data_IF_066827344503
#
_entry.id   IF_066827344503
#
_cell.length_a   1.000
_cell.length_b   1.000
_cell.length_c   1.000
_cell.angle_alpha   90.00
_cell.angle_beta   90.00
_cell.angle_gamma   90.00
#
_symmetry.space_group_name_H-M   'P 1'
#
loop_
_entity.id
_entity.type
_entity.pdbx_description
1 polymer ?
#
# COMPACT_ATOMS: atom_id res chain seq x y z
N UNK A 1 1.29 -33.94 -15.44
CA UNK A 1 2.34 -33.08 -15.21
C UNK A 1 2.19 -31.45 -15.60
N UNK A 2 1.39 -30.83 -14.68
CA UNK A 2 0.53 -29.41 -15.31
C UNK A 2 2.47 -28.22 -15.11
N UNK A 3 2.35 -27.86 -16.58
CA UNK A 3 3.14 -27.05 -16.15
C UNK A 3 2.57 -25.77 -15.75
N UNK A 4 3.24 -25.83 -14.71
CA UNK A 4 2.97 -24.29 -13.78
C UNK A 4 2.69 -23.22 -14.46
N UNK A 5 2.43 -22.19 -14.65
CA UNK A 5 2.58 -21.26 -15.63
C UNK A 5 2.45 -20.11 -14.19
N UNK A 6 3.88 -19.55 -14.05
CA UNK A 6 4.19 -19.05 -12.98
C UNK A 6 4.21 -17.24 -13.48
N UNK A 7 3.46 -16.34 -12.31
CA UNK A 7 3.45 -14.98 -12.87
C UNK A 7 4.89 -14.22 -13.05
N UNK A 8 4.23 -13.30 -13.40
CA UNK A 8 4.86 -12.23 -13.76
C UNK A 8 5.71 -11.48 -12.25
N UNK A 9 6.38 -11.74 -11.66
CA UNK A 9 6.99 -10.85 -10.33
C UNK A 9 7.36 -12.67 -9.71
N UNK A 10 7.56 -13.59 -10.19
CA UNK A 10 8.61 -15.44 -9.57
C UNK A 10 9.92 -15.42 -9.76
N UNK A 11 10.65 -14.42 -8.79
CA UNK A 11 12.00 -14.22 -8.85
C UNK A 11 12.72 -15.57 -8.96
N UNK A 12 12.27 -16.68 -8.96
CA UNK A 12 12.88 -18.15 -9.55
C UNK A 12 13.45 -18.69 -10.28
N UNK A 13 12.93 -17.78 -11.29
CA UNK A 13 13.08 -17.66 -12.97
C UNK A 13 14.18 -16.75 -13.42
N UNK A 14 14.50 -15.95 -12.57
CA UNK A 14 14.95 -14.62 -13.45
C UNK A 14 17.19 -15.09 -13.06
N UNK A 15 17.08 -15.75 -12.03
CA UNK A 15 18.92 -15.93 -11.74
C UNK A 15 19.26 -15.45 -10.60
N UNK A 16 17.67 -14.01 -10.47
CA UNK A 16 17.66 -13.12 -9.12
C UNK A 16 17.79 -13.37 -7.88
N UNK A 17 18.25 -14.26 -7.14
CA UNK A 17 18.76 -14.46 -5.33
C UNK A 17 18.33 -13.45 -4.84
N UNK A 18 17.74 -12.67 -3.49
CA UNK A 18 17.86 -11.34 -2.81
C UNK A 18 19.09 -11.58 -2.57
N UNK A 19 19.70 -10.28 -3.32
CA UNK A 19 21.54 -10.41 -2.94
C UNK A 19 21.21 -10.53 -1.81
N UNK A 20 20.60 -10.03 -0.92
CA UNK A 20 21.01 -10.12 0.81
C UNK A 20 20.13 -10.88 1.45
N UNK A 21 20.73 -11.23 2.81
CA UNK A 21 19.82 -11.56 3.67
C UNK A 21 19.35 -10.01 4.58
N UNK A 22 17.89 -10.28 3.99
CA UNK A 22 17.10 -9.42 4.58
C UNK A 22 16.79 -9.41 6.40
N UNK A 23 17.98 -8.83 7.19
CA UNK A 23 17.50 -8.87 8.69
C UNK A 23 16.51 -7.68 9.23
N UNK A 24 16.03 -7.89 9.82
CA UNK A 24 14.38 -7.18 10.40
C UNK A 24 15.15 -6.57 11.34
N UNK A 25 14.81 -5.06 12.05
CA UNK A 25 15.08 -5.00 13.53
C UNK A 25 13.51 -4.94 13.99
N UNK A 26 13.01 -6.50 14.69
CA UNK A 26 11.68 -5.92 15.44
C UNK A 26 11.66 -5.71 16.45
N UNK A 27 13.01 -4.62 17.29
CA UNK A 27 12.40 -4.09 18.49
C UNK A 27 12.22 -4.67 19.50
N UNK A 28 12.76 -5.80 19.61
CA UNK A 28 12.30 -6.87 20.95
C UNK A 28 12.39 -6.05 22.31
N UNK A 29 13.23 -5.52 22.72
CA UNK A 29 13.78 -5.01 23.76
C UNK A 29 12.49 -3.79 24.41
N UNK A 30 12.10 -3.15 23.00
CA UNK A 30 11.23 -2.26 23.59
C UNK A 30 9.66 -2.20 23.46
N UNK A 31 10.03 -3.74 22.58
CA UNK A 31 8.18 -4.42 22.72
C UNK A 31 8.46 -4.88 24.80
N UNK A 32 9.55 -5.72 24.91
CA UNK A 32 9.00 -5.64 26.30
C UNK A 32 9.39 -4.90 27.52
N UNK A 33 10.02 -3.95 27.50
CA UNK A 33 9.90 -2.49 28.02
C UNK A 33 7.65 -2.13 28.41
N UNK A 34 7.40 -2.28 26.64
CA UNK A 34 5.99 -1.64 26.84
C UNK A 34 5.06 -2.87 27.60
N UNK A 35 5.59 -4.11 27.53
CA UNK A 35 5.07 -5.18 28.23
C UNK A 35 5.11 -5.38 29.58
N UNK A 36 6.28 -4.85 30.23
CA UNK A 36 6.28 -4.71 31.69
C UNK A 36 5.29 -3.59 32.61
N UNK A 37 5.47 -2.18 31.23
CA UNK A 37 5.17 -0.83 31.87
C UNK A 37 3.77 -1.13 32.19
N UNK A 38 2.75 -2.26 30.82
CA UNK A 38 1.53 -2.34 30.91
C UNK A 38 1.06 -3.07 32.08
N UNK A 39 1.51 -4.20 32.64
CA UNK A 39 1.56 -5.30 33.07
C UNK A 39 0.93 -6.25 32.22
N UNK A 40 0.99 -6.59 30.97
CA UNK A 40 0.55 -7.03 30.35
C UNK A 40 0.82 -8.67 30.11
N UNK A 41 -0.25 -9.19 30.51
CA UNK A 41 -0.36 -10.64 30.38
C UNK A 41 -0.66 -11.65 28.80
N UNK A 42 -1.20 -10.86 27.81
CA UNK A 42 -1.60 -11.24 26.75
C UNK A 42 -1.47 -10.43 25.71
N UNK A 43 -0.35 -10.65 24.54
CA UNK A 43 0.22 -9.84 23.13
C UNK A 43 -0.41 -10.54 22.28
N UNK A 44 -0.58 -9.56 21.43
CA UNK A 44 -1.38 -10.26 20.27
C UNK A 44 -0.50 -9.46 19.05
N UNK A 45 0.39 -10.58 18.46
CA UNK A 45 1.33 -9.76 17.13
C UNK A 45 0.78 -10.12 15.99
N UNK A 46 0.59 -8.43 14.98
CA UNK A 46 0.47 -8.62 13.81
C UNK A 46 1.13 -8.58 12.51
N UNK A 47 1.43 -9.45 11.61
CA UNK A 47 2.74 -9.52 10.71
C UNK A 47 1.97 -9.66 9.24
N UNK A 48 3.12 -8.54 8.42
CA UNK A 48 2.62 -8.51 6.96
C UNK A 48 3.01 -9.88 6.57
N UNK A 49 2.23 -10.38 5.23
CA UNK A 49 2.14 -11.83 4.69
C UNK A 49 3.84 -11.98 4.54
N UNK A 50 4.77 -10.89 3.78
CA UNK A 50 5.78 -11.61 3.64
C UNK A 50 6.98 -11.68 5.26
N UNK A 51 6.19 -11.45 5.89
CA UNK A 51 6.87 -11.84 7.37
C UNK A 51 6.14 -12.45 8.31
N UNK A 52 4.76 -12.93 8.13
CA UNK A 52 4.39 -14.02 9.30
C UNK A 52 5.01 -15.25 9.38
N UNK A 53 6.30 -15.48 8.60
CA UNK A 53 6.46 -16.91 8.51
C UNK A 53 7.81 -16.75 9.75
N UNK A 54 7.86 -15.32 10.13
CA UNK A 54 9.23 -15.23 11.19
C UNK A 54 8.54 -14.94 11.97
N UNK A 55 7.06 -15.20 12.31
CA UNK A 55 6.43 -14.89 13.39
C UNK A 55 6.48 -15.84 14.47
N UNK A 56 6.61 -16.86 14.58
CA UNK A 56 6.75 -17.99 15.80
C UNK A 56 7.66 -18.01 16.36
N UNK A 57 9.04 -17.54 15.63
CA UNK A 57 10.46 -16.76 15.80
C UNK A 57 10.56 -15.85 16.52
N UNK A 58 9.74 -14.86 16.22
CA UNK A 58 9.61 -13.70 17.00
C UNK A 58 9.28 -13.86 18.03
N UNK A 59 8.04 -14.26 18.13
CA UNK A 59 7.30 -14.80 19.95
C UNK A 59 8.11 -15.81 20.30
N UNK A 60 9.15 -16.53 19.96
CA UNK A 60 9.82 -17.34 20.30
C UNK A 60 10.89 -16.61 21.00
N UNK A 61 11.34 -15.56 20.40
CA UNK A 61 12.67 -14.66 20.59
C UNK A 61 11.99 -13.61 22.24
N UNK A 62 10.74 -13.24 21.93
CA UNK A 62 10.12 -12.58 22.83
C UNK A 62 9.45 -13.59 24.58
N UNK A 63 9.32 -15.13 24.18
CA UNK A 63 9.10 -15.11 25.18
C UNK A 63 10.56 -15.74 26.10
N UNK A 64 11.74 -15.81 25.43
CA UNK A 64 13.06 -15.86 25.90
C UNK A 64 13.35 -14.17 26.89
N UNK A 65 12.81 -13.52 26.22
CA UNK A 65 13.23 -11.89 27.18
C UNK A 65 12.20 -11.63 27.98
N UNK A 66 10.93 -12.32 28.32
CA UNK A 66 9.56 -12.11 29.02
C UNK A 66 9.78 -12.90 30.73
N UNK A 67 9.07 -12.80 31.58
CA UNK A 67 8.59 -13.47 32.82
C UNK A 67 7.59 -14.58 32.32
N UNK A 68 7.87 -15.55 32.60
CA UNK A 68 7.37 -17.03 32.48
C UNK A 68 5.72 -16.80 32.14
N UNK A 69 4.64 -15.75 32.61
CA UNK A 69 3.37 -15.63 32.56
C UNK A 69 2.63 -14.97 31.50
N UNK A 70 3.37 -14.41 30.56
CA UNK A 70 2.92 -13.59 29.39
C UNK A 70 2.58 -14.79 27.77
N UNK A 71 1.61 -14.65 27.32
CA UNK A 71 0.65 -15.29 26.74
C UNK A 71 0.93 -14.63 25.14
N UNK A 72 1.83 -14.73 23.78
CA UNK A 72 1.42 -14.52 23.04
C UNK A 72 0.52 -15.31 21.80
N UNK A 73 0.02 -14.57 21.09
CA UNK A 73 -0.92 -14.37 20.37
C UNK A 73 -0.90 -14.17 18.96
N UNK A 74 -0.58 -14.98 17.71
CA UNK A 74 -0.45 -14.71 16.30
C UNK A 74 -1.50 -14.25 15.84
N UNK A 75 -1.77 -13.43 14.83
CA UNK A 75 -3.00 -13.00 14.18
C UNK A 75 -2.62 -14.14 12.63
N UNK A 76 -3.99 -14.87 12.61
CA UNK A 76 -4.23 -15.73 11.35
C UNK A 76 -4.82 -14.88 10.10
N UNK A 77 -4.87 -13.30 10.57
CA UNK A 77 -5.31 -12.94 9.44
C UNK A 77 -4.42 -12.41 8.32
N UNK A 78 -4.98 -12.21 7.20
CA UNK A 78 -4.38 -11.02 6.44
C UNK A 78 -4.02 -9.75 6.47
N UNK A 79 -2.41 -8.85 6.50
CA UNK A 79 -2.25 -7.95 6.67
C UNK A 79 -1.53 -7.15 5.66
N UNK A 80 -2.61 -6.29 5.35
CA UNK A 80 -1.77 -5.58 4.13
C UNK A 80 -1.53 -3.87 4.07
N UNK A 81 -1.68 -3.72 5.46
CA UNK A 81 -1.21 -2.26 5.74
C UNK A 81 -1.55 -1.77 7.28
N UNK A 82 -1.07 -0.81 7.91
CA UNK A 82 -2.07 -0.65 9.05
C UNK A 82 -3.37 0.15 8.93
N UNK A 83 -3.77 0.35 7.72
CA UNK A 83 -5.53 0.07 7.73
C UNK A 83 -6.03 -1.41 7.78
N UNK A 84 -5.44 -2.08 8.07
CA UNK A 84 -5.93 -3.85 7.92
C UNK A 84 -5.65 -4.20 9.96
N UNK A 85 -5.45 -3.11 10.78
CA UNK A 85 -5.51 -4.23 12.05
C UNK A 85 -6.53 -4.83 12.23
N UNK A 86 -5.99 -6.14 12.90
CA UNK A 86 -7.35 -7.39 13.38
C UNK A 86 -7.43 -6.77 14.86
N UNK A 87 -8.72 -6.30 14.92
CA UNK A 87 -8.89 -5.60 15.55
C UNK A 87 -9.93 -6.97 16.78
N UNK A 88 -10.38 -7.60 16.11
CA UNK A 88 -10.55 -9.13 16.80
C UNK A 88 -9.70 -9.23 18.13
N UNK A 89 -8.29 -9.79 17.48
CA UNK A 89 -7.32 -10.45 18.21
C UNK A 89 -6.90 -8.52 19.09
N UNK A 90 -7.28 -7.83 19.03
CA UNK A 90 -6.17 -6.45 19.72
C UNK A 90 -7.01 -6.51 20.62
N UNK A 91 -8.54 -6.60 20.90
CA UNK A 91 -9.89 -6.60 21.83
C UNK A 91 -9.21 -7.69 22.91
N UNK A 92 -8.74 -8.61 22.56
CA UNK A 92 -8.21 -9.84 23.66
C UNK A 92 -7.19 -9.60 24.18
N UNK A 93 -6.08 -8.93 23.59
CA UNK A 93 -4.98 -8.26 23.96
C UNK A 93 -4.64 -7.05 25.12
N UNK A 94 -3.43 -7.02 25.77
CA UNK A 94 -3.42 -6.04 26.63
C UNK A 94 -2.69 -5.15 25.87
N UNK A 95 -1.57 -5.36 24.86
CA UNK A 95 -0.59 -4.98 23.97
C UNK A 95 -1.00 -5.57 22.52
N UNK A 96 -1.17 -4.84 21.61
CA UNK A 96 -0.86 -5.21 20.16
C UNK A 96 0.05 -4.58 19.15
N UNK A 97 0.98 -5.60 18.69
CA UNK A 97 1.96 -5.21 18.45
C UNK A 97 1.97 -5.84 16.60
N UNK A 98 1.65 -4.16 15.84
CA UNK A 98 1.82 -4.52 14.43
C UNK A 98 3.09 -3.80 13.43
N UNK A 99 3.50 -4.97 13.04
CA UNK A 99 4.99 -4.98 12.55
C UNK A 99 5.04 -4.63 10.54
N UNK A 100 5.80 -3.55 10.09
CA UNK A 100 5.58 -3.45 8.82
C UNK A 100 5.40 -2.02 8.26
N UNK A 101 4.50 -1.61 9.27
CA UNK A 101 3.92 -0.45 8.59
C UNK A 101 4.09 1.11 9.88
N UNK A 102 3.57 2.05 9.52
CA UNK A 102 3.38 3.09 9.98
C UNK A 102 2.37 3.18 10.67
N UNK A 103 2.35 3.97 11.58
CA UNK A 103 1.13 4.41 12.40
C UNK A 103 -0.42 4.93 11.62
N UNK A 104 -1.48 4.63 11.54
CA UNK A 104 -2.24 4.98 10.55
C UNK A 104 -3.78 5.30 12.00
N UNK A 105 -3.59 4.51 13.04
CA UNK A 105 -4.74 5.10 14.11
C UNK A 105 -3.65 4.53 15.27
N UNK A 106 -3.91 5.94 15.76
CA UNK A 106 -3.63 6.60 17.72
C UNK A 106 -4.40 5.25 18.40
N UNK A 107 -3.48 4.48 19.20
CA UNK A 107 -4.24 4.42 20.46
C UNK A 107 -3.40 3.52 21.01
N UNK A 108 -3.10 3.41 22.90
CA UNK A 108 -2.67 3.25 24.05
C UNK A 108 -2.26 1.67 23.25
N UNK A 109 -3.42 0.71 23.09
CA UNK A 109 -3.15 -0.40 22.93
C UNK A 109 -2.17 -0.81 21.78
N UNK A 110 -1.80 0.04 21.21
CA UNK A 110 -1.18 -0.22 19.79
C UNK A 110 0.34 0.09 19.65
N UNK A 111 1.39 -1.06 19.62
CA UNK A 111 2.94 -0.94 19.46
C UNK A 111 2.86 -1.31 17.62
N UNK A 112 2.90 0.29 17.14
CA UNK A 112 3.77 0.31 15.79
C UNK A 112 5.09 -0.21 15.73
N UNK A 113 5.88 -1.50 14.74
CA UNK A 113 7.51 -1.74 14.74
C UNK A 113 7.40 -1.46 13.02
N UNK A 114 7.59 -0.10 12.53
CA UNK A 114 7.68 -0.19 11.42
C UNK A 114 8.78 -0.89 10.39
N UNK A 115 9.69 -1.71 11.14
CA UNK A 115 10.65 -2.50 9.67
C UNK A 115 10.96 -1.90 8.88
N UNK A 116 12.13 -1.48 8.95
CA UNK A 116 12.92 -0.41 7.78
C UNK A 116 13.72 -1.93 7.33
N UNK A 117 14.34 -1.19 6.07
CA UNK A 117 15.06 -2.18 5.30
C UNK A 117 16.44 -1.55 5.16
N UNK A 118 17.09 -2.95 5.21
CA UNK A 118 18.70 -2.32 5.44
C UNK A 118 19.47 -2.96 3.82
N UNK A 119 18.36 -2.45 2.95
CA UNK A 119 19.10 -2.76 1.79
C UNK A 119 19.46 -0.57 1.42
N UNK A 120 20.57 -0.86 1.06
CA UNK A 120 21.38 0.51 0.98
C UNK A 120 20.42 1.30 -0.83
N UNK A 121 20.37 2.24 -0.86
CA UNK A 121 19.09 2.70 -2.01
C UNK A 121 20.70 3.52 -2.99
N UNK A 122 21.60 4.16 -2.41
CA UNK A 122 22.77 5.32 -3.50
C UNK A 122 22.95 4.59 -4.58
N UNK A 123 23.16 3.15 -4.65
CA UNK A 123 24.21 2.71 -5.95
C UNK A 123 22.69 2.86 -7.00
N UNK A 124 21.42 2.68 -6.55
CA UNK A 124 20.55 2.41 -7.13
C UNK A 124 19.96 3.67 -7.61
N UNK A 125 20.20 4.64 -7.16
CA UNK A 125 19.79 6.22 -6.72
C UNK A 125 20.61 7.00 -7.92
N UNK A 126 22.31 6.79 -8.00
CA UNK A 126 23.24 6.85 -9.23
C UNK A 126 22.80 6.82 -10.23
N UNK A 127 22.39 5.33 -10.21
CA UNK A 127 21.81 4.97 -11.89
C UNK A 127 20.90 5.17 -11.94
N UNK A 128 19.82 6.17 -11.18
CA UNK A 128 18.45 6.70 -11.81
C UNK A 128 18.75 7.73 -12.09
N UNK A 129 20.16 9.02 -12.30
CA UNK A 129 20.58 9.82 -12.18
C UNK A 129 20.37 10.45 -13.91
N UNK A 130 20.29 9.14 -15.00
CA UNK A 130 20.65 8.94 -16.23
C UNK A 130 19.15 9.43 -16.77
N UNK A 131 17.79 8.78 -15.83
CA UNK A 131 16.84 9.31 -16.31
C UNK A 131 16.04 10.65 -15.87
N UNK A 132 16.82 11.23 -14.76
CA UNK A 132 16.49 12.75 -14.70
C UNK A 132 16.49 13.61 -15.42
N UNK A 133 16.47 15.06 -15.31
CA UNK A 133 16.97 16.16 -16.10
C UNK A 133 17.87 16.60 -15.38
N UNK A 134 19.07 17.30 -16.50
CA UNK A 134 20.30 17.73 -15.95
C UNK A 134 20.41 18.37 -14.72
N UNK A 135 20.49 18.59 -13.66
CA UNK A 135 20.17 19.53 -12.57
C UNK A 135 20.60 21.29 -12.95
N UNK A 136 21.75 21.25 -13.86
CA UNK A 136 22.00 22.58 -14.38
C UNK A 136 21.14 22.83 -15.52
N UNK A 137 20.05 22.47 -16.04
CA UNK A 137 19.19 23.03 -17.01
C UNK A 137 17.85 22.76 -16.26
N UNK A 138 17.23 21.83 -15.18
CA UNK A 138 16.28 21.57 -14.47
C UNK A 138 16.72 21.18 -12.70
N UNK A 139 16.68 21.85 -12.34
CA UNK A 139 17.30 21.16 -11.03
C UNK A 139 16.04 20.68 -10.09
N UNK A 140 14.77 21.36 -9.96
CA UNK A 140 13.72 20.65 -9.05
C UNK A 140 13.52 19.15 -9.61
N UNK A 141 13.56 18.24 -8.22
CA UNK A 141 13.51 17.00 -8.19
C UNK A 141 12.22 17.12 -7.05
N UNK A 142 11.33 16.28 -7.13
CA UNK A 142 10.52 15.34 -6.03
C UNK A 142 10.92 13.86 -5.26
N UNK A 143 11.36 14.22 -4.26
CA UNK A 143 11.95 12.83 -3.55
C UNK A 143 11.00 12.07 -3.08
N UNK A 144 10.28 11.05 -3.04
CA UNK A 144 9.20 9.65 -2.50
C UNK A 144 9.84 8.92 -2.20
N UNK A 145 8.92 7.56 -1.12
CA UNK A 145 9.44 7.10 -0.70
C UNK A 145 8.44 6.18 0.36
N UNK A 146 8.38 4.24 -0.01
CA UNK A 146 7.73 4.07 0.78
C UNK A 146 7.99 3.60 2.55
N UNK A 147 7.27 3.43 3.84
CA UNK A 147 7.52 3.11 5.33
C UNK A 147 8.61 2.82 5.25
N UNK A 148 9.25 1.78 4.61
CA UNK A 148 10.15 0.85 5.20
C UNK A 148 12.02 1.60 4.37
N UNK A 149 11.75 2.78 4.00
CA UNK A 149 13.01 3.67 3.84
C UNK A 149 13.43 4.58 4.39
N UNK A 150 11.84 4.95 5.15
CA UNK A 150 11.54 6.28 5.81
C UNK A 150 12.84 6.66 7.06
N UNK A 151 13.93 5.35 7.08
CA UNK A 151 15.21 5.47 7.94
C UNK A 151 16.39 6.44 7.45
N UNK A 152 16.25 6.48 5.99
CA UNK A 152 17.34 7.00 4.82
C UNK A 152 16.65 8.03 4.20
N UNK A 153 15.52 8.63 4.28
CA UNK A 153 14.85 9.65 3.40
C UNK A 153 15.81 11.23 3.67
N UNK A 154 16.17 11.32 4.73
CA UNK A 154 16.99 12.68 5.00
C UNK A 154 18.12 12.66 4.02
N UNK A 155 19.05 11.50 4.60
CA UNK A 155 20.09 11.12 4.17
C UNK A 155 20.00 11.03 2.53
N UNK A 156 18.97 10.67 1.89
CA UNK A 156 18.00 10.33 0.13
C UNK A 156 18.01 11.83 0.06
N UNK A 157 17.55 12.47 0.71
CA UNK A 157 17.39 14.05 0.32
C UNK A 157 19.42 15.11 0.32
N UNK A 158 19.76 14.95 1.01
CA UNK A 158 20.75 15.02 1.47
C UNK A 158 22.03 15.31 0.08
N UNK A 159 21.49 13.06 -0.09
CA UNK A 159 22.75 12.66 -1.41
C UNK A 159 22.32 13.23 -2.61
N UNK A 160 20.63 13.62 -3.17
CA UNK A 160 20.34 14.57 -3.99
C UNK A 160 21.08 15.82 -4.32
N UNK A 161 21.22 16.70 -3.04
CA UNK A 161 21.31 18.10 -2.86
C UNK A 161 22.64 18.22 -2.73
N UNK A 162 23.58 17.44 -2.41
CA UNK A 162 25.10 17.45 -2.97
C UNK A 162 25.29 17.04 -4.42
N UNK A 163 24.23 16.77 -5.54
CA UNK A 163 24.48 16.52 -6.71
C UNK A 163 24.15 17.69 -7.52
N UNK A 164 23.85 18.80 -6.91
CA UNK A 164 22.82 19.81 -7.27
C UNK A 164 21.80 19.77 -7.62
N UNK A 165 21.07 18.74 -7.37
CA UNK A 165 19.19 19.03 -6.89
C UNK A 165 18.53 20.34 -6.44
N UNK A 166 17.29 20.59 -6.21
CA UNK A 166 17.06 21.01 -5.34
C UNK A 166 15.39 20.22 -5.46
N UNK A 167 15.46 19.52 -3.96
CA UNK A 167 15.03 18.38 -3.60
C UNK A 167 13.78 19.15 -2.84
N UNK A 168 12.34 18.79 -3.21
CA UNK A 168 10.92 18.60 -3.02
C UNK A 168 10.48 17.83 -2.23
N UNK A 169 9.96 17.96 -1.30
CA UNK A 169 9.80 17.41 -0.05
C UNK A 169 8.55 17.71 0.71
N UNK A 170 7.25 17.08 1.03
CA UNK A 170 5.88 17.47 1.69
C UNK A 170 5.51 16.47 2.50
N UNK A 171 5.48 15.99 3.67
CA UNK A 171 4.08 15.14 4.36
C UNK A 171 2.70 15.08 3.61
N UNK A 172 2.39 15.23 3.06
CA UNK A 172 1.03 15.11 2.83
C UNK A 172 0.25 15.34 3.57
N UNK A 173 -0.73 14.92 3.36
CA UNK A 173 -1.88 14.97 4.50
C UNK A 173 -2.19 13.93 5.40
N UNK A 174 -3.37 14.03 6.48
CA UNK A 174 -3.26 13.12 8.08
C UNK A 174 -2.89 11.52 7.89
N UNK A 175 -3.11 10.74 6.65
CA UNK A 175 -3.09 9.46 5.90
C UNK A 175 -1.61 9.10 6.08
N UNK A 176 -0.52 9.77 5.64
CA UNK A 176 0.43 9.89 6.14
C UNK A 176 1.52 10.49 7.10
N UNK A 177 2.20 9.34 7.64
CA UNK A 177 2.82 9.55 8.61
C UNK A 177 4.37 10.89 8.24
N UNK A 178 4.92 9.69 7.34
CA UNK A 178 6.41 10.69 7.16
C UNK A 178 6.04 11.41 5.98
N UNK A 179 7.50 12.67 5.70
CA UNK A 179 7.84 13.41 4.80
C UNK A 179 8.29 12.71 3.71
N UNK A 180 7.74 13.07 2.65
CA UNK A 180 7.81 12.13 1.48
C UNK A 180 6.97 10.51 1.35
N UNK A 181 6.66 10.28 2.10
CA UNK A 181 6.00 8.83 2.04
C UNK A 181 4.73 8.80 1.23
N UNK A 182 4.55 7.91 0.43
CA UNK A 182 3.73 7.33 -0.28
C UNK A 182 3.24 5.84 0.13
N UNK A 183 1.48 5.95 0.07
CA UNK A 183 1.01 4.82 0.19
C UNK A 183 0.25 4.49 -1.31
N UNK A 184 -0.44 2.97 -1.43
CA UNK A 184 -1.00 2.50 -2.28
C UNK A 184 -2.34 3.46 -2.31
N UNK A 185 -2.30 4.26 -1.75
CA UNK A 185 -3.98 4.65 -1.64
C UNK A 185 -3.97 6.12 -1.71
N UNK A 186 -2.62 7.08 -1.79
CA UNK A 186 -2.65 8.65 -1.19
C UNK A 186 -1.07 8.56 -1.34
N UNK A 187 -1.04 9.40 -2.25
CA UNK A 187 -0.13 10.41 -3.27
C UNK A 187 0.27 11.52 -2.79
N UNK A 188 -0.63 12.83 -1.28
CA UNK A 188 -0.50 13.56 -1.45
C UNK A 188 0.64 14.51 -0.95
N UNK A 189 1.69 13.83 -0.47
CA UNK A 189 3.28 13.73 -0.36
C UNK A 189 4.00 14.46 -2.08
N UNK A 190 3.27 14.12 -2.96
CA UNK A 190 3.97 14.34 -4.09
C UNK A 190 3.09 15.62 -4.30
N UNK A 191 2.41 16.27 -3.78
CA UNK A 191 1.68 17.34 -3.99
C UNK A 191 2.74 18.45 -4.65
N UNK A 192 4.15 18.32 -5.26
CA UNK A 192 4.71 19.44 -4.70
C UNK A 192 5.60 19.99 -6.32
N UNK A 193 6.08 21.35 -6.10
CA UNK A 193 6.33 22.04 -7.32
C UNK A 193 7.62 21.58 -7.93
N UNK A 194 7.48 20.49 -8.22
CA UNK A 194 8.82 19.74 -9.91
C UNK A 194 7.72 18.88 -10.51
N UNK A 195 8.37 18.82 -11.50
CA UNK A 195 7.98 18.14 -13.08
C UNK A 195 8.19 16.91 -12.59
N UNK A 196 9.77 16.29 -12.27
CA UNK A 196 10.31 14.71 -12.19
C UNK A 196 10.10 14.54 -11.10
N UNK A 197 9.94 13.14 -10.28
CA UNK A 197 10.24 12.78 -9.05
C UNK A 197 10.48 11.41 -9.02
N UNK A 198 11.56 11.63 -8.46
CA UNK A 198 12.65 10.46 -7.74
C UNK A 198 11.57 9.50 -6.85
N UNK A 199 10.97 8.27 -7.45
CA UNK A 199 10.35 7.25 -5.87
C UNK A 199 11.59 6.12 -5.82
N UNK A 200 11.90 5.88 -4.41
CA UNK A 200 12.52 5.30 -4.17
C UNK A 200 12.17 4.14 -3.44
N UNK A 201 12.08 2.24 -4.21
CA UNK A 201 11.64 1.32 -3.08
C UNK A 201 11.32 0.58 -3.84
N UNK A 202 10.99 -0.67 -3.18
CA UNK A 202 10.78 -1.88 -4.14
C UNK A 202 9.28 -2.19 -5.05
N UNK A 203 9.41 -2.45 -6.46
CA UNK A 203 8.09 -2.56 -6.64
C UNK A 203 7.33 -1.36 -7.58
N UNK A 204 6.57 -1.87 -8.68
CA UNK A 204 6.02 -0.92 -9.72
C UNK A 204 4.74 -0.21 -8.97
N UNK A 205 4.27 -0.43 -8.19
CA UNK A 205 2.78 -0.17 -7.88
C UNK A 205 2.42 0.94 -7.06
N UNK A 206 3.48 1.67 -6.07
CA UNK A 206 3.55 3.03 -6.01
C UNK A 206 3.69 4.15 -7.00
N UNK A 207 4.89 3.66 -7.75
CA UNK A 207 5.30 4.88 -8.32
C UNK A 207 3.85 5.26 -9.78
N UNK A 208 3.62 3.82 -10.24
CA UNK A 208 2.35 3.81 -11.30
C UNK A 208 1.21 4.37 -10.72
N UNK A 209 0.72 4.44 -9.50
CA UNK A 209 -0.56 5.13 -9.03
C UNK A 209 -0.22 6.68 -8.68
N UNK A 210 1.22 7.17 -8.19
CA UNK A 210 1.48 8.16 -8.36
C UNK A 210 1.42 9.06 -9.96
N UNK A 211 2.22 8.12 -10.60
CA UNK A 211 1.73 9.00 -12.45
C UNK A 211 0.58 8.95 -12.84
N UNK A 212 -0.24 8.15 -12.20
CA UNK A 212 -1.63 8.24 -12.71
C UNK A 212 -2.38 9.36 -11.74
N UNK A 213 -2.34 10.13 -10.50
CA UNK A 213 -2.54 11.11 -9.71
C UNK A 213 -2.15 11.95 -10.01
N UNK A 214 -0.76 12.46 -10.64
CA UNK A 214 -0.51 13.30 -11.57
C UNK A 214 0.61 12.64 -12.81
N UNK A 215 -0.59 12.90 -13.79
CA UNK A 215 -0.16 12.74 -14.90
C UNK A 215 0.73 13.73 -15.83
N UNK A 216 1.06 14.57 -14.95
CA UNK A 216 2.15 15.39 -15.45
C UNK A 216 3.63 15.49 -15.48
N UNK A 217 3.53 14.62 -14.38
CA UNK A 217 5.11 14.36 -13.55
C UNK A 217 5.50 13.31 -14.19
N UNK A 218 7.25 13.43 -14.80
CA UNK A 218 7.63 12.23 -14.74
C UNK A 218 7.90 11.30 -13.48
N UNK A 219 7.99 10.22 -13.63
CA UNK A 219 7.98 9.47 -12.52
C UNK A 219 8.84 8.23 -12.80
N UNK A 220 10.47 8.57 -12.03
CA UNK A 220 11.79 8.14 -12.36
C UNK A 220 11.22 6.89 -11.08
N UNK A 221 11.62 5.54 -11.52
CA UNK A 221 11.69 4.41 -10.29
C UNK A 221 12.94 3.96 -10.09
N UNK A 222 13.60 3.93 -8.63
CA UNK A 222 15.19 3.55 -8.40
C UNK A 222 14.56 2.35 -7.34
N UNK A 223 14.34 1.07 -7.58
CA UNK A 223 14.55 -0.17 -7.46
C UNK A 223 15.36 -0.54 -6.53
N UNK A 224 15.89 -0.69 -5.10
CA UNK A 224 16.80 -1.09 -4.63
C UNK A 224 16.98 -2.65 -4.07
N UNK A 225 15.72 -3.18 -4.11
CA UNK A 225 15.55 -4.23 -3.87
C UNK A 225 15.84 -5.42 -5.34
N UNK A 226 15.07 -4.81 -6.45
CA UNK A 226 15.35 -5.54 -7.61
C UNK A 226 16.80 -4.84 -8.36
N UNK A 227 17.41 -3.77 -7.73
CA UNK A 227 18.36 -3.11 -8.71
C UNK A 227 17.94 -2.91 -10.45
N UNK A 228 16.98 -2.18 -10.15
CA UNK A 228 16.75 -1.61 -11.58
C UNK A 228 16.16 -0.22 -11.16
N UNK A 229 16.21 0.59 -12.32
CA UNK A 229 15.70 2.23 -12.86
C UNK A 229 14.61 1.60 -14.32
N UNK A 230 13.50 2.44 -14.06
CA UNK A 230 12.55 2.79 -14.85
C UNK A 230 11.76 3.63 -15.02
N UNK A 231 11.09 4.05 -16.29
CA UNK A 231 10.18 4.98 -16.07
C UNK A 231 8.78 4.61 -15.63
N UNK A 232 7.73 5.50 -14.66
CA UNK A 232 6.35 4.95 -14.52
C UNK A 232 5.52 5.20 -16.10
N UNK A 233 5.31 3.88 -16.62
CA UNK A 233 4.40 3.70 -17.49
C UNK A 233 2.50 3.30 -17.15
N UNK A 234 2.12 4.11 -17.46
CA UNK A 234 0.03 4.09 -17.37
C UNK A 234 -0.06 3.61 -18.08
N UNK A 235 0.48 3.77 -19.19
CA UNK A 235 -0.61 3.04 -20.53
C UNK A 235 -1.37 1.87 -20.39
N UNK A 236 -0.57 0.58 -20.33
CA UNK A 236 -1.30 -0.56 -19.79
C UNK A 236 -2.10 -0.52 -18.90
N UNK A 237 -1.94 0.67 -17.95
CA UNK A 237 -3.07 0.35 -16.64
C UNK A 237 -4.43 1.41 -17.30
N UNK A 238 -4.03 2.36 -17.64
CA UNK A 238 -5.33 3.08 -18.36
C UNK A 238 -6.16 2.06 -18.89
N UNK A 239 -5.13 1.34 -20.11
CA UNK A 239 -6.23 0.49 -21.18
C UNK A 239 -7.03 -0.37 -20.18
N UNK A 240 -6.28 -0.97 -19.31
CA UNK A 240 -7.11 -1.82 -18.30
C UNK A 240 -8.59 -1.31 -18.24
N UNK A 241 -8.19 -0.24 -17.25
CA UNK A 241 -9.41 0.29 -16.70
C UNK A 241 -10.43 1.04 -17.60
N UNK A 242 -10.24 1.67 -18.64
CA UNK A 242 -11.00 1.72 -19.63
C UNK A 242 -12.20 0.69 -19.93
N UNK A 243 -10.74 -0.15 -20.25
CA UNK A 243 -11.59 -1.73 -20.68
C UNK A 243 -12.45 -2.71 -19.45
N UNK A 244 -12.18 -1.89 -18.13
CA UNK A 244 -12.87 -2.14 -17.52
C UNK A 244 -14.74 -1.15 -17.23
N UNK A 245 -14.22 -0.03 -17.02
CA UNK A 245 -15.47 0.76 -17.60
C UNK A 245 -16.41 0.35 -18.59
N UNK A 246 -15.86 0.27 -19.60
CA UNK A 246 -16.56 0.25 -20.97
C UNK A 246 -17.49 -0.94 -20.97
N UNK A 247 -16.88 -2.03 -20.29
CA UNK A 247 -17.71 -3.73 -20.40
C UNK A 247 -18.68 -3.24 -18.75
N UNK A 248 -18.48 -2.30 -18.12
CA UNK A 248 -19.71 -1.82 -17.24
C UNK A 248 -20.50 -1.13 -17.64
N UNK A 249 -20.32 -0.93 -18.27
CA UNK A 249 -21.52 0.59 -18.83
C UNK A 249 -23.07 0.12 -19.21
N UNK A 250 -22.99 -1.51 -19.54
CA UNK A 250 -24.26 -1.74 -19.92
C UNK A 250 -24.18 -2.85 -18.46
N UNK A 251 -23.91 -2.89 -17.84
CA UNK A 251 -24.53 -3.56 -16.33
C UNK A 251 -25.97 -2.91 -15.90
N UNK A 252 -26.86 -3.25 -15.16
CA UNK A 252 -27.74 -3.50 -14.98
C UNK A 252 -27.86 -3.33 -13.39
N UNK A 253 -27.17 -4.90 -12.52
CA UNK A 253 -27.01 -4.88 -11.55
C UNK A 253 -25.68 -4.62 -10.95
N UNK A 254 -25.88 -3.92 -9.52
CA UNK A 254 -24.82 -3.97 -8.82
C UNK A 254 -24.13 -4.07 -7.68
N UNK A 255 -23.19 -4.80 -7.22
CA UNK A 255 -22.58 -4.92 -5.90
C UNK A 255 -21.55 -4.05 -5.81
N UNK A 256 -22.38 -3.08 -4.55
CA UNK A 256 -21.23 -2.54 -3.78
C UNK A 256 -20.54 -2.48 -2.80
N UNK A 257 -19.31 -2.89 -2.50
CA UNK A 257 -18.29 -3.39 -1.74
C UNK A 257 -17.88 -2.48 -0.31
N UNK A 258 -18.56 -2.68 0.40
CA UNK A 258 -17.98 -1.82 1.38
C UNK A 258 -16.78 -3.22 2.92
N UNK A 259 -15.56 -2.07 2.33
CA UNK A 259 -14.55 -3.42 3.16
C UNK A 259 -14.79 -2.73 4.84
N UNK A 260 -14.78 -3.71 5.70
CA UNK A 260 -14.83 -3.69 6.46
C UNK A 260 -13.84 -3.17 7.70
N UNK A 261 -12.62 -3.56 6.61
CA UNK A 261 -10.71 -3.17 7.79
C UNK A 261 -11.10 -1.63 7.81
N UNK A 262 -10.57 -1.00 9.14
CA UNK A 262 -10.22 0.20 9.64
C UNK A 262 -10.18 0.73 9.39
N UNK A 263 -9.43 0.84 8.23
CA UNK A 263 -8.53 1.51 7.14
C UNK A 263 -8.87 2.31 6.35
N UNK A 264 -10.14 1.08 5.62
CA UNK A 264 -10.38 0.69 4.19
C UNK A 264 -11.95 1.36 4.20
N UNK A 265 -12.86 1.34 4.84
CA UNK A 265 -14.23 1.67 4.73
C UNK A 265 -14.46 3.13 4.51
N UNK A 266 -15.18 2.90 3.25
CA UNK A 266 -15.92 4.44 3.02
C UNK A 266 -17.71 4.12 2.97
N UNK A 267 -18.03 4.17 4.03
CA UNK A 267 -19.92 3.93 4.51
C UNK A 267 -19.89 4.63 3.39
N UNK A 268 -20.11 5.82 3.90
CA UNK A 268 -20.94 7.31 3.43
C UNK A 268 -21.27 6.96 1.69
N UNK A 269 -19.97 6.66 0.73
CA UNK A 269 -19.54 6.67 -0.31
C UNK A 269 -20.62 5.45 -0.89
N UNK A 270 -19.92 4.22 -0.16
CA UNK A 270 -21.18 3.27 -0.31
C UNK A 270 -22.58 3.61 -0.49
N UNK A 271 -23.18 3.80 1.13
CA UNK A 271 -24.65 4.17 1.04
C UNK A 271 -25.16 5.65 -0.16
N UNK A 272 -24.39 6.53 -0.45
CA UNK A 272 -24.74 7.43 -1.44
C UNK A 272 -25.40 6.51 -2.73
N UNK A 273 -24.28 5.68 -3.26
CA UNK A 273 -23.90 4.67 -4.65
C UNK A 273 -25.22 3.93 -4.41
N UNK A 274 -25.69 3.46 -3.13
CA UNK A 274 -26.76 2.42 -3.15
C UNK A 274 -28.75 3.49 -3.17
N UNK A 275 -28.17 4.50 -2.18
CA UNK A 275 -29.21 5.46 -2.30
C UNK A 275 -29.52 6.09 -3.55
N UNK A 276 -28.85 6.09 -4.78
CA UNK A 276 -29.00 6.95 -6.29
C UNK A 276 -29.27 5.49 -6.86
N UNK A 277 -29.19 4.75 -6.77
CA UNK A 277 -29.13 3.26 -8.03
C UNK A 277 -29.69 2.61 -6.93
N UNK A 278 -31.32 2.20 -7.70
CA UNK A 278 -32.18 0.78 -7.35
C UNK A 278 -32.19 -0.31 -7.52
N UNK A 279 -30.82 -0.51 -8.48
CA UNK A 279 -30.25 -2.02 -8.75
C UNK A 279 -29.13 -1.78 -8.13
N UNK A 280 -28.50 -1.18 -7.12
CA UNK A 280 -27.04 -1.23 -6.41
C UNK A 280 -27.63 -1.64 -4.85
N UNK A 281 -26.52 -3.19 -4.95
CA UNK A 281 -26.90 -3.84 -3.48
C UNK A 281 -25.46 -3.67 -2.51
N UNK A 282 -25.72 -3.06 -1.59
CA UNK A 282 -24.50 -2.97 -0.73
C UNK A 282 -24.17 -4.60 0.02
N UNK A 283 -22.72 -4.90 -0.21
CA UNK A 283 -22.28 -6.10 0.40
C UNK A 283 -20.93 -5.79 0.95
N UNK A 284 -21.03 -6.03 2.44
CA UNK A 284 -20.53 -5.84 3.58
C UNK A 284 -19.58 -6.82 3.55
N UNK A 285 -18.09 -6.89 3.82
CA UNK A 285 -16.97 -7.80 3.82
C UNK A 285 -15.80 -7.51 4.19
N UNK A 286 -15.12 -8.02 4.99
CA UNK A 286 -13.55 -8.03 5.46
C UNK A 286 -12.22 -8.32 4.34
N UNK A 287 -12.44 -9.86 4.03
CA UNK A 287 -11.73 -9.67 2.58
C UNK A 287 -12.28 -9.52 1.27
N UNK A 288 -12.00 -8.75 0.31
CA UNK A 288 -12.17 -8.85 -0.74
C UNK A 288 -11.73 -9.87 -1.69
N UNK A 289 -12.59 -10.37 -2.27
CA UNK A 289 -11.34 -11.63 -2.94
C UNK A 289 -12.41 -12.45 -3.94
N UNK A 290 -11.94 -12.59 -5.44
CA UNK A 290 -12.70 -13.18 -6.63
C UNK A 290 -13.95 -14.40 -6.13
N UNK A 291 -13.31 -15.09 -5.02
CA UNK A 291 -13.91 -16.98 -5.01
C UNK A 291 -14.89 -15.94 -3.88
N UNK A 292 -15.08 -14.85 -3.28
CA UNK A 292 -15.97 -14.28 -1.85
C UNK A 292 -17.01 -13.52 -2.96
N UNK A 293 -16.78 -13.24 -3.83
CA UNK A 293 -17.22 -12.36 -5.18
C UNK A 293 -18.18 -13.50 -6.15
N UNK A 294 -17.93 -14.69 -6.49
CA UNK A 294 -17.92 -15.15 -7.54
C UNK A 294 -20.01 -15.68 -7.72
N UNK A 295 -20.23 -16.10 -6.31
CA UNK A 295 -21.43 -16.04 -5.73
C UNK A 295 -22.59 -15.32 -6.33
N UNK A 296 -22.37 -13.79 -6.06
CA UNK A 296 -23.30 -13.05 -6.11
C UNK A 296 -23.47 -12.56 -7.92
N UNK A 297 -25.08 -12.63 -7.88
CA UNK A 297 -24.89 -12.54 -9.72
C UNK A 297 -25.33 -11.08 -9.65
N UNK A 298 -24.52 -10.23 -9.64
CA UNK A 298 -24.06 -8.97 -10.40
C UNK A 298 -23.52 -9.14 -11.70
N UNK A 299 -23.45 -7.74 -12.48
CA UNK A 299 -23.09 -7.29 -13.53
C UNK A 299 -21.82 -6.91 -13.54
N UNK A 300 -21.65 -6.14 -12.81
CA UNK A 300 -20.55 -5.12 -12.03
C UNK A 300 -20.37 -4.81 -10.90
N UNK A 301 -19.19 -4.77 -10.23
CA UNK A 301 -18.99 -4.59 -8.86
C UNK A 301 -18.40 -3.16 -8.65
N UNK A 302 -18.77 -2.17 -7.42
CA UNK A 302 -18.07 -1.08 -7.06
C UNK A 302 -17.41 -1.13 -6.09
N UNK A 303 -16.27 -1.11 -5.93
CA UNK A 303 -15.02 -1.52 -4.39
C UNK A 303 -14.90 -0.16 -3.87
N UNK A 304 -15.55 0.39 -2.67
CA UNK A 304 -15.36 1.50 -1.86
C UNK A 304 -14.38 1.44 -1.01
N UNK A 305 -14.03 0.22 -0.91
CA UNK A 305 -12.50 -0.18 -0.15
C UNK A 305 -11.08 0.19 -0.45
N UNK A 306 -9.97 -0.42 -0.45
CA UNK A 306 -8.98 -0.22 -0.73
C UNK A 306 -8.82 -0.28 -2.33
N UNK A 307 -8.30 0.83 -3.17
CA UNK A 307 -8.14 1.29 -4.40
C UNK A 307 -7.49 0.14 -4.78
N UNK A 308 -6.55 -0.40 -4.22
CA UNK A 308 -5.79 -1.88 -5.06
C UNK A 308 -6.00 -3.02 -5.79
N UNK A 309 -7.49 -3.08 -4.74
CA UNK A 309 -8.20 -4.18 -4.79
C UNK A 309 -8.92 -3.98 -6.16
N UNK A 310 -9.29 -3.68 -6.81
CA UNK A 310 -9.43 -2.50 -7.71
C UNK A 310 -8.45 -2.94 -9.46
N UNK A 311 -7.30 -2.60 -8.92
CA UNK A 311 -6.81 -2.10 -9.98
C UNK A 311 -5.88 -2.91 -10.02
N UNK A 312 -4.88 -3.82 -8.89
CA UNK A 312 -3.92 -4.86 -9.00
C UNK A 312 -4.78 -6.18 -9.25
N UNK A 313 -5.94 -6.60 -8.53
CA UNK A 313 -6.46 -7.70 -8.33
C UNK A 313 -7.26 -7.77 -9.62
N UNK A 314 -8.24 -6.49 -9.89
CA UNK A 314 -9.42 -6.53 -11.38
C UNK A 314 -9.43 -7.36 -12.05
N UNK A 315 -7.85 -7.48 -12.86
CA UNK A 315 -8.15 -8.41 -13.76
C UNK A 315 -8.51 -10.01 -13.81
N UNK A 316 -8.63 -10.46 -12.26
CA UNK A 316 -8.37 -11.71 -11.78
C UNK A 316 -10.25 -11.99 -11.25
N UNK A 317 -11.05 -10.66 -11.19
CA UNK A 317 -12.28 -10.39 -11.06
C UNK A 317 -13.23 -11.20 -12.32
N UNK A 318 -14.18 -12.32 -11.87
CA UNK A 318 -14.85 -12.78 -13.28
C UNK A 318 -16.05 -11.78 -13.46
N UNK A 319 -16.29 -10.52 -13.40
CA UNK A 319 -17.28 -9.12 -13.58
C UNK A 319 -16.50 -7.67 -13.33
N UNK A 320 -16.51 -6.89 -13.72
CA UNK A 320 -15.54 -5.74 -13.66
C UNK A 320 -16.06 -5.29 -12.65
N UNK A 321 -14.62 -5.23 -12.03
CA UNK A 321 -14.48 -3.92 -10.87
C UNK A 321 -14.09 -2.93 -11.01
N UNK A 322 -14.76 -1.90 -10.22
CA UNK A 322 -14.84 -0.47 -10.61
C UNK A 322 -14.39 0.17 -9.37
N UNK A 323 -13.57 1.38 -9.57
CA UNK A 323 -13.54 2.16 -8.21
C UNK A 323 -14.98 3.28 -8.36
N UNK A 324 -15.29 3.87 -7.35
CA UNK A 324 -16.23 4.98 -7.50
C UNK A 324 -16.28 6.13 -8.74
N UNK A 325 -15.23 6.53 -8.56
CA UNK A 325 -15.12 7.50 -9.80
C UNK A 325 -15.19 7.08 -11.07
N UNK A 326 -14.73 5.61 -11.01
CA UNK A 326 -14.93 4.76 -12.34
C UNK A 326 -16.87 4.21 -12.35
N UNK A 327 -17.11 4.24 -11.93
CA UNK A 327 -18.49 3.37 -11.63
C UNK A 327 -19.26 4.67 -11.76
N UNK A 328 -19.15 6.63 -11.32
CA UNK A 328 -19.59 7.60 -12.03
C UNK A 328 -19.63 7.87 -13.34
N UNK A 329 -18.67 7.47 -13.86
CA UNK A 329 -18.23 7.33 -15.77
C UNK A 329 -19.36 6.33 -16.15
N UNK A 330 -19.13 5.20 -15.85
CA UNK A 330 -20.09 3.72 -16.16
C UNK A 330 -21.10 4.13 -16.15
N UNK A 331 -22.02 4.59 -15.16
CA UNK A 331 -23.43 4.77 -15.05
C UNK A 331 -23.93 6.56 -16.10
N UNK A 332 -22.84 7.14 -16.55
CA UNK A 332 -22.75 8.00 -17.08
C UNK A 332 -23.25 9.78 -16.42
N UNK A 333 -22.90 9.91 -15.23
CA UNK A 333 -22.84 10.88 -14.20
C UNK A 333 -21.55 11.81 -14.51
N UNK A 334 -20.45 10.88 -15.45
CA UNK A 334 -19.20 11.67 -15.61
C UNK A 334 -19.00 11.47 -16.75
N UNK A 335 -17.56 12.34 -17.17
CA UNK A 335 -17.43 11.74 -18.88
C UNK A 335 -16.09 11.11 -18.93
N UNK A 336 -15.94 10.21 -19.48
CA UNK A 336 -14.53 9.07 -19.58
C UNK A 336 -13.23 9.80 -19.44
N UNK A 337 -13.15 11.03 -19.53
CA UNK A 337 -12.03 12.10 -19.63
C UNK A 337 -11.94 12.43 -18.26
N UNK A 338 -12.49 12.21 -17.04
CA UNK A 338 -12.20 12.97 -15.76
C UNK A 338 -11.90 11.03 -14.92
N UNK A 339 -11.39 10.15 -15.81
CA UNK A 339 -11.06 9.04 -15.32
C UNK A 339 -9.98 9.39 -14.28
N UNK A 340 -9.71 8.98 -13.21
CA UNK A 340 -8.82 9.48 -12.33
C UNK A 340 -8.19 8.28 -11.18
N UNK A 341 -7.31 8.31 -10.52
CA UNK A 341 -6.85 7.20 -9.36
C UNK A 341 -7.38 7.64 -8.03
N UNK A 342 -8.11 6.08 -7.44
CA UNK A 342 -8.93 6.54 -6.31
C UNK A 342 -7.91 6.31 -5.36
N UNK A 343 -8.07 7.47 -4.96
CA UNK A 343 -7.20 7.74 -3.20
C UNK A 343 -8.17 7.91 -2.21
N UNK A 344 -7.64 8.09 -1.21
CA UNK A 344 -8.15 8.13 0.23
C UNK A 344 -7.04 8.97 0.85
N UNK A 345 -7.53 10.21 1.41
CA UNK A 345 -7.63 11.85 1.78
C UNK A 345 -7.92 11.32 3.88
N UNK A 346 -7.06 11.86 4.48
CA UNK A 346 -7.11 12.07 5.86
C UNK A 346 -7.19 10.44 6.77
N UNK A 347 -7.51 10.50 7.84
CA UNK A 347 -7.48 9.75 8.74
C UNK A 347 -8.86 9.15 9.03
N UNK A 348 -9.73 8.75 9.88
CA UNK A 348 -10.81 7.69 10.33
C UNK A 348 -11.70 8.66 10.64
#
# INVERSE_FOLDING_TARGET
MSQDAYSEGDLRNTGMALRHDREWDYELERIIDEIEERDATKVGLQFPEGLKRRGPAVADDLRELCDDDVTFLLSGQPCYGACDLDTYLMRRTDVFVHFGHSPMKESDKIIYVPLFSNVDPFPIMEESLEELDDPEENPDVGLVTTAQHMNLFEDMCEWLEERGFEVHTRRGDDRLTHEGQVLGCNYASADIDADQVLYVGGGKFHPLGLAMEHPDKNVVIADPVNNVVTIADTEKFLKQRYGAVHRAMDADKWGVIFCTKIGQGRWEKAQEIVENNENAYLITMDEVTPDRLRNFNMDAFVNTGCPRITTDDGPRFHKPMLTPGEYEIAVGNEPLENLEFDTFHGTW
#
